data_IF_657904646955
#
_entry.id   IF_657904646955
#
_cell.length_a   1.000
_cell.length_b   1.000
_cell.length_c   1.000
_cell.angle_alpha   90.00
_cell.angle_beta   90.00
_cell.angle_gamma   90.00
#
_symmetry.space_group_name_H-M   'P 1'
#
loop_
_entity.id
_entity.type
_entity.pdbx_description
1 polymer ?
#
# COMPACT_ATOMS: atom_id res chain seq x y z
N UNK A 1 9.50 -3.02 20.76
CA UNK A 1 9.24 -2.00 19.98
C UNK A 1 9.60 -0.27 20.92
N UNK A 2 10.49 0.27 19.96
CA UNK A 2 10.72 1.68 20.63
C UNK A 2 9.76 3.05 21.16
N UNK A 3 9.40 3.53 22.01
CA UNK A 3 8.75 4.42 22.08
C UNK A 3 9.38 5.90 21.61
N UNK A 4 8.60 6.62 20.47
CA UNK A 4 9.45 7.50 20.35
C UNK A 4 8.28 9.03 20.79
N UNK A 5 8.55 9.98 21.44
CA UNK A 5 8.06 11.09 21.84
C UNK A 5 8.09 12.37 20.68
N UNK A 6 6.79 12.81 20.55
CA UNK A 6 7.31 13.55 19.30
C UNK A 6 6.13 15.22 19.78
N UNK A 7 6.64 16.14 20.24
CA UNK A 7 5.58 17.55 20.42
C UNK A 7 5.24 18.23 19.23
N UNK A 8 4.13 18.31 19.27
CA UNK A 8 3.38 19.06 17.98
C UNK A 8 2.74 19.89 18.70
N UNK A 9 3.28 21.11 17.53
CA UNK A 9 2.09 22.20 17.92
C UNK A 9 0.46 22.00 17.08
N UNK A 10 -0.57 21.52 17.45
CA UNK A 10 -1.37 21.67 16.69
C UNK A 10 -2.54 22.40 16.90
N UNK A 11 -3.36 23.42 15.82
CA UNK A 11 -4.64 24.37 15.82
C UNK A 11 -5.55 23.96 16.52
N UNK A 12 -6.22 24.88 17.01
CA UNK A 12 -7.15 24.88 18.26
C UNK A 12 -8.36 23.92 18.01
N UNK A 13 -8.87 24.29 16.76
CA UNK A 13 -10.26 23.13 16.18
C UNK A 13 -9.56 21.77 16.39
N UNK A 14 -8.49 21.30 15.78
CA UNK A 14 -8.32 19.59 16.13
C UNK A 14 -8.00 19.49 17.41
N UNK A 15 -7.25 20.44 18.46
CA UNK A 15 -7.02 20.04 19.89
C UNK A 15 -8.24 19.84 20.76
N UNK A 16 -9.52 21.17 20.71
CA UNK A 16 -10.78 20.72 20.58
C UNK A 16 -11.60 19.48 20.02
N UNK A 17 -11.55 19.24 19.19
CA UNK A 17 -12.06 17.92 18.06
C UNK A 17 -11.61 16.72 19.26
N UNK A 18 -10.07 16.51 18.64
CA UNK A 18 -9.23 15.38 19.62
C UNK A 18 -9.97 15.19 21.24
N UNK A 19 -10.04 16.34 21.98
CA UNK A 19 -10.48 16.27 23.42
C UNK A 19 -11.67 15.99 23.26
N UNK A 20 -12.83 16.49 22.91
CA UNK A 20 -14.37 15.96 22.49
C UNK A 20 -14.73 14.58 22.62
N UNK A 21 -13.39 14.37 21.48
CA UNK A 21 -13.58 12.61 21.15
C UNK A 21 -13.01 11.59 22.61
N UNK A 22 -12.17 12.27 22.87
CA UNK A 22 -11.10 11.34 23.92
C UNK A 22 -12.17 11.61 25.75
N UNK A 23 -13.05 12.46 25.63
CA UNK A 23 -14.12 13.02 26.40
C UNK A 23 -15.08 11.63 26.39
N UNK A 24 -15.22 11.76 24.93
CA UNK A 24 -16.92 10.52 25.11
C UNK A 24 -16.51 9.39 24.87
N UNK A 25 -15.33 8.75 24.39
CA UNK A 25 -14.89 7.27 24.49
C UNK A 25 -14.19 6.96 26.08
N UNK A 26 -14.03 7.77 26.63
CA UNK A 26 -13.01 8.06 28.08
C UNK A 26 -11.51 7.43 28.34
N UNK A 27 -10.72 8.30 27.00
CA UNK A 27 -9.77 7.29 26.69
C UNK A 27 -9.05 9.25 26.84
N UNK A 28 -7.23 8.63 27.08
CA UNK A 28 -6.27 9.45 26.74
C UNK A 28 -6.44 10.41 25.35
N UNK A 29 -6.54 11.96 25.33
CA UNK A 29 -6.05 12.77 24.25
C UNK A 29 -5.13 11.99 23.41
N UNK A 30 -3.70 11.44 23.89
CA UNK A 30 -2.70 11.28 23.48
C UNK A 30 -3.35 9.37 22.67
N UNK A 31 -4.00 8.57 23.18
CA UNK A 31 -4.67 7.63 22.37
C UNK A 31 -5.32 8.04 21.34
N UNK A 32 -6.30 8.74 21.40
CA UNK A 32 -7.09 9.63 20.75
C UNK A 32 -6.04 10.25 19.40
N UNK A 33 -5.20 10.69 19.75
CA UNK A 33 -4.48 11.13 18.49
C UNK A 33 -3.60 10.41 17.94
N UNK A 34 -3.30 9.19 18.56
CA UNK A 34 -2.13 8.18 17.80
C UNK A 34 -3.18 7.51 16.79
N UNK A 35 -4.53 7.25 17.42
CA UNK A 35 -5.39 6.37 16.68
C UNK A 35 -5.76 7.25 15.74
N UNK A 36 -5.96 8.12 15.65
CA UNK A 36 -6.29 9.34 13.61
C UNK A 36 -5.12 9.04 13.38
N UNK A 37 -3.76 9.28 13.44
CA UNK A 37 -2.65 9.20 13.16
C UNK A 37 -2.29 8.23 11.90
N UNK A 38 -2.49 6.15 13.13
CA UNK A 38 -2.53 5.59 12.50
C UNK A 38 -3.86 5.40 11.34
N UNK A 39 -4.63 5.62 11.74
CA UNK A 39 -6.03 5.77 10.76
C UNK A 39 -5.67 6.33 9.24
N UNK A 40 -4.64 7.72 9.25
CA UNK A 40 -4.39 8.53 8.33
C UNK A 40 -3.09 8.10 7.99
N UNK A 41 -2.02 7.55 8.70
CA UNK A 41 -0.79 7.01 7.59
C UNK A 41 -1.25 5.20 7.02
N UNK A 42 -0.69 5.68 5.28
CA UNK A 42 -0.62 4.56 4.98
C UNK A 42 0.24 2.94 5.61
N UNK A 43 -1.23 2.13 5.64
CA UNK A 43 -0.36 1.03 6.40
C UNK A 43 0.76 0.64 6.17
N UNK A 44 1.18 -0.66 6.72
CA UNK A 44 2.58 -1.31 6.39
C UNK A 44 2.86 -2.81 7.12
N UNK A 45 1.49 -2.82 7.88
CA UNK A 45 1.09 -4.01 9.22
C UNK A 45 1.78 -5.21 8.38
N UNK A 46 2.35 -6.20 9.12
CA UNK A 46 2.69 -7.89 8.94
C UNK A 46 3.01 -8.33 7.80
N UNK A 47 4.18 -7.48 6.94
CA UNK A 47 4.42 -7.72 6.06
C UNK A 47 5.87 -8.33 5.95
N UNK A 48 5.77 -9.40 5.27
CA UNK A 48 7.70 -10.09 5.42
C UNK A 48 8.52 -8.89 5.02
N UNK A 49 9.75 -8.34 5.34
CA UNK A 49 10.44 -7.73 5.26
C UNK A 49 11.38 -7.39 4.40
N UNK A 50 11.40 -8.15 3.45
CA UNK A 50 11.83 -7.67 1.86
C UNK A 50 10.27 -6.63 0.76
N UNK A 51 9.05 -7.10 1.53
CA UNK A 51 7.92 -6.43 1.18
C UNK A 51 7.82 -4.95 1.34
N UNK A 52 7.85 -5.18 3.15
CA UNK A 52 8.64 -3.94 3.77
C UNK A 52 9.07 -2.65 3.17
N UNK A 53 10.63 -3.41 2.86
CA UNK A 53 11.78 -2.56 2.17
C UNK A 53 11.41 -2.22 0.98
N UNK A 54 10.78 -2.84 0.29
CA UNK A 54 10.54 -2.34 -0.62
C UNK A 54 9.44 -1.39 -1.02
N UNK A 55 8.25 -1.25 -0.04
CA UNK A 55 7.25 -0.64 -0.25
C UNK A 55 7.60 0.71 0.61
N UNK A 56 8.11 1.03 1.50
CA UNK A 56 8.80 2.15 2.41
C UNK A 56 10.02 2.83 1.59
N UNK A 57 10.47 2.08 0.50
CA UNK A 57 10.93 2.75 -0.79
C UNK A 57 10.37 3.94 -1.08
N UNK A 58 9.18 3.08 -1.76
CA UNK A 58 8.49 4.10 -2.08
C UNK A 58 8.07 5.51 -2.00
N UNK A 59 8.08 5.54 -0.34
CA UNK A 59 7.64 7.12 0.50
C UNK A 59 8.86 8.00 -0.40
N UNK A 60 9.53 7.70 -0.80
CA UNK A 60 11.19 8.87 -1.43
C UNK A 60 10.47 9.17 -2.60
N UNK A 61 9.92 8.41 -2.84
CA UNK A 61 9.65 8.92 -4.43
C UNK A 61 8.52 10.02 -4.40
N UNK A 62 8.73 11.07 -5.62
CA UNK A 62 7.73 12.16 -6.13
C UNK A 62 6.58 11.83 -6.62
N UNK A 63 5.31 12.83 -6.97
CA UNK A 63 4.24 12.26 -6.96
C UNK A 63 3.91 11.82 -8.59
N UNK A 64 5.20 12.26 -9.48
CA UNK A 64 4.84 11.82 -10.76
C UNK A 64 5.27 10.67 -11.01
N UNK A 65 6.37 10.28 -10.59
CA UNK A 65 6.88 8.55 -10.48
C UNK A 65 5.77 8.02 -9.57
N UNK A 66 5.53 8.11 -8.57
CA UNK A 66 4.22 7.11 -7.63
C UNK A 66 3.11 7.27 -8.94
N UNK A 67 2.55 8.47 -9.48
CA UNK A 67 1.77 8.20 -10.68
C UNK A 67 1.70 7.55 -11.77
N UNK A 68 3.22 7.41 -12.39
CA UNK A 68 3.36 6.22 -13.08
C UNK A 68 3.84 4.66 -12.86
N UNK A 69 3.91 4.46 -11.74
CA UNK A 69 4.27 3.23 -11.14
C UNK A 69 2.36 2.80 -10.59
N UNK A 70 1.79 3.98 -10.14
CA UNK A 70 0.13 3.48 -9.95
C UNK A 70 -0.01 2.94 -11.01
N UNK A 71 -0.14 3.68 -11.97
CA UNK A 71 -0.80 3.50 -13.82
C UNK A 71 -0.13 2.37 -14.41
N UNK A 72 1.12 1.65 -14.06
CA UNK A 72 1.68 0.73 -15.04
C UNK A 72 1.27 -0.79 -14.51
N UNK A 73 1.61 -1.13 -16.03
CA UNK A 73 1.25 -3.01 -16.08
C UNK A 73 2.01 -3.16 -16.34
N UNK A 74 1.87 -4.82 -16.52
CA UNK A 74 2.59 -6.16 -16.94
C UNK A 74 3.27 -5.57 -17.82
N UNK A 75 4.30 -5.89 -19.21
CA UNK A 75 4.15 -6.23 -20.26
C UNK A 75 3.59 -6.89 -20.95
N UNK A 76 2.93 -6.25 -21.77
CA UNK A 76 1.59 -7.14 -23.18
C UNK A 76 1.96 -8.47 -23.18
N UNK A 77 3.78 -8.66 -23.37
CA UNK A 77 4.20 -10.11 -23.52
C UNK A 77 3.56 -10.89 -22.45
N UNK A 78 4.56 -10.85 -20.83
CA UNK A 78 4.01 -11.12 -20.02
C UNK A 78 2.56 -11.31 -19.68
N UNK A 79 1.56 -10.18 -19.83
CA UNK A 79 0.50 -10.47 -19.78
C UNK A 79 -0.40 -11.50 -20.77
N UNK A 80 -0.16 -11.68 -21.90
CA UNK A 80 -0.50 -12.63 -22.66
C UNK A 80 0.11 -13.95 -22.54
N UNK A 81 1.14 -14.23 -22.03
CA UNK A 81 2.03 -15.37 -21.46
C UNK A 81 1.52 -15.91 -20.22
N UNK A 82 0.74 -15.21 -19.43
CA UNK A 82 0.20 -15.49 -18.27
C UNK A 82 -1.43 -15.63 -18.84
N UNK A 83 -2.15 -15.20 -19.53
CA UNK A 83 -3.52 -15.37 -19.91
C UNK A 83 -3.34 -16.43 -20.68
N UNK A 84 -2.30 -16.81 -21.52
CA UNK A 84 -2.21 -18.32 -22.46
C UNK A 84 -2.08 -19.51 -21.11
N UNK A 85 -1.10 -19.18 -20.29
CA UNK A 85 -0.90 -20.28 -19.18
C UNK A 85 -1.99 -20.63 -18.36
N UNK A 86 -3.20 -19.50 -18.10
CA UNK A 86 -3.86 -19.74 -17.46
C UNK A 86 -5.36 -20.58 -17.82
N UNK A 87 -5.24 -20.19 -19.58
CA UNK A 87 -6.35 -21.07 -19.76
C UNK A 87 -5.51 -22.44 -20.04
N UNK A 88 -4.24 -22.67 -20.47
CA UNK A 88 -3.82 -24.17 -20.65
C UNK A 88 -4.27 -24.57 -19.52
N UNK A 89 -3.61 -24.38 -17.78
CA UNK A 89 -3.89 -24.45 -16.68
C UNK A 89 -5.51 -24.54 -16.43
N UNK A 90 -6.50 -24.25 -16.49
CA UNK A 90 -8.09 -24.15 -16.91
C UNK A 90 -8.25 -26.04 -17.73
N UNK A 91 -7.54 -25.95 -18.35
CA UNK A 91 -7.68 -26.80 -19.50
C UNK A 91 -7.43 -28.10 -18.98
N UNK A 92 -6.01 -28.53 -17.74
CA UNK A 92 -5.45 -29.65 -17.31
C UNK A 92 -4.29 -30.01 -18.23
N UNK A 93 -4.21 -29.36 -19.07
CA UNK A 93 -2.81 -29.23 -19.84
C UNK A 93 -1.38 -28.40 -19.88
N UNK A 94 -0.85 -28.01 -18.51
CA UNK A 94 -0.05 -27.54 -18.13
C UNK A 94 0.95 -28.56 -17.44
N UNK A 95 2.56 -28.08 -18.40
CA UNK A 95 3.11 -28.86 -18.12
C UNK A 95 4.12 -28.19 -16.65
N UNK A 96 4.99 -28.96 -16.19
CA UNK A 96 5.87 -28.64 -15.03
C UNK A 96 6.66 -27.47 -15.00
N UNK A 97 7.17 -27.31 -16.43
CA UNK A 97 8.18 -26.34 -16.75
C UNK A 97 7.04 -24.88 -16.86
N UNK A 98 5.74 -25.46 -17.52
CA UNK A 98 4.79 -23.68 -17.59
C UNK A 98 4.52 -23.77 -16.22
N UNK A 99 3.91 -24.47 -15.09
CA UNK A 99 3.47 -24.61 -13.91
C UNK A 99 4.62 -23.26 -13.19
N UNK A 100 5.90 -23.40 -13.45
CA UNK A 100 6.97 -22.68 -12.38
C UNK A 100 6.77 -21.47 -13.00
N UNK A 101 6.31 -21.68 -14.69
CA UNK A 101 6.45 -19.89 -15.54
C UNK A 101 4.76 -19.52 -14.66
N UNK A 102 3.84 -20.17 -14.37
CA UNK A 102 2.54 -19.27 -14.65
C UNK A 102 2.91 -18.62 -12.98
N UNK A 103 3.70 -19.31 -11.92
CA UNK A 103 3.84 -18.73 -10.27
C UNK A 103 4.59 -17.88 -10.61
N UNK A 104 5.96 -17.59 -11.29
CA UNK A 104 6.65 -16.60 -11.20
C UNK A 104 5.78 -15.64 -12.30
N UNK A 105 4.61 -15.68 -12.70
CA UNK A 105 4.15 -14.57 -13.70
C UNK A 105 3.35 -14.15 -12.46
N UNK A 106 2.67 -14.92 -11.82
CA UNK A 106 1.44 -14.63 -11.14
C UNK A 106 2.26 -13.82 -9.20
N UNK A 107 3.21 -14.01 -9.28
CA UNK A 107 4.04 -13.90 -8.14
C UNK A 107 4.41 -12.28 -8.63
N UNK A 108 5.05 -11.93 -9.45
CA UNK A 108 5.19 -10.56 -10.05
C UNK A 108 4.05 -9.75 -10.19
N UNK A 109 2.64 -10.53 -10.84
CA UNK A 109 1.38 -9.37 -10.82
C UNK A 109 1.19 -9.37 -9.35
N UNK A 110 0.88 -9.83 -8.50
CA UNK A 110 0.75 -9.91 -7.23
C UNK A 110 1.45 -8.43 -6.67
N UNK A 111 2.99 -8.30 -6.70
CA UNK A 111 3.85 -7.68 -6.49
C UNK A 111 3.94 -6.23 -7.29
N UNK A 112 3.45 -6.33 -8.41
CA UNK A 112 3.60 -4.77 -8.93
C UNK A 112 1.99 -4.43 -8.45
N UNK A 113 0.57 -5.31 -8.74
CA UNK A 113 -0.31 -4.52 -7.75
C UNK A 113 -0.18 -4.17 -6.24
N UNK A 114 0.70 -4.81 -5.36
CA UNK A 114 1.00 -4.42 -3.88
C UNK A 114 1.44 -3.04 -4.06
N UNK A 115 2.55 -2.43 -5.09
CA UNK A 115 3.49 -1.78 -5.34
C UNK A 115 1.91 -0.52 -5.82
N UNK A 116 1.32 -0.52 -6.52
CA UNK A 116 0.37 0.07 -7.01
C UNK A 116 -0.35 0.83 -5.83
N UNK A 117 -1.02 -0.09 -5.46
CA UNK A 117 -2.04 0.17 -4.36
C UNK A 117 -0.80 1.07 -3.35
N UNK A 118 0.19 0.56 -2.73
CA UNK A 118 0.72 1.76 -2.04
C UNK A 118 1.34 3.29 -2.31
N UNK A 119 1.24 3.22 -3.70
CA UNK A 119 1.67 4.50 -4.50
C UNK A 119 0.25 4.94 -4.84
N UNK A 120 -0.86 4.83 -4.53
CA UNK A 120 -2.12 5.22 -4.92
C UNK A 120 -2.49 5.92 -3.29
N UNK A 121 -2.20 4.92 -2.35
CA UNK A 121 -2.19 5.28 -0.87
C UNK A 121 -1.66 6.62 -0.41
N UNK A 122 0.17 6.56 -1.08
CA UNK A 122 0.65 7.75 -1.40
C UNK A 122 0.55 8.69 -1.34
N UNK A 123 -0.29 8.81 -2.54
CA UNK A 123 -0.63 9.93 -3.66
C UNK A 123 -1.80 10.72 -2.58
N UNK A 124 -2.74 9.81 -2.30
CA UNK A 124 -4.17 10.08 -1.68
C UNK A 124 -3.30 10.65 -0.30
N UNK A 125 -2.69 9.98 0.47
CA UNK A 125 -2.22 11.16 1.94
C UNK A 125 -1.54 12.32 1.19
N UNK A 126 -0.81 12.32 0.53
CA UNK A 126 -0.55 13.50 0.04
C UNK A 126 -1.42 14.68 -0.65
N UNK A 127 -2.30 14.53 -0.64
CA UNK A 127 -3.55 15.63 -1.32
C UNK A 127 -3.54 15.31 -3.06
N UNK A 128 -2.87 14.46 -3.69
CA UNK A 128 -2.80 14.13 -5.06
C UNK A 128 -4.17 13.95 -5.47
N UNK A 129 -4.28 14.99 -6.63
CA UNK A 129 -5.94 14.00 -7.50
C UNK A 129 -5.34 12.82 -8.08
N UNK A 130 -6.23 11.99 -7.43
CA UNK A 130 -6.36 10.22 -8.05
C UNK A 130 -7.00 10.29 -9.72
N UNK A 131 -6.34 10.03 -10.67
CA UNK A 131 -7.43 9.96 -12.04
C UNK A 131 -8.16 8.96 -11.56
N UNK A 132 -9.14 9.40 -12.32
CA UNK A 132 -10.86 8.68 -11.84
C UNK A 132 -11.05 7.71 -12.91
#
# INVERSE_FOLDING_TARGET
MGLHSVTLEVPENIYASAQRTAKAVRRSLEEVLVTALKTSLPPLDDLPVELLTELTALEHLDNSRLLALAQSTLPHTQQRKLSRLLRKNQAGKLNEREQLVLEALAAESERLMLRKARAYALLKWRGSALPV
#
